data_IF_615044614874
#
_entry.id   IF_615044614874
#
_cell.length_a   1.000
_cell.length_b   1.000
_cell.length_c   1.000
_cell.angle_alpha   90.00
_cell.angle_beta   90.00
_cell.angle_gamma   90.00
#
_symmetry.space_group_name_H-M   'P 1'
#
loop_
_entity.id
_entity.type
_entity.pdbx_description
1 polymer ?
#
# COMPACT_ATOMS: atom_id res chain seq x y z
N UNK A 1 -39.65 23.84 -31.15
CA UNK A 1 -38.96 22.74 -30.73
C UNK A 1 -37.65 23.22 -31.09
N UNK A 2 -36.57 23.51 -29.97
CA UNK A 2 -35.72 23.70 -29.75
C UNK A 2 -34.41 23.16 -30.34
N UNK A 3 -33.09 23.61 -30.32
CA UNK A 3 -32.29 22.99 -31.01
C UNK A 3 -30.92 22.56 -30.30
N UNK A 4 -30.00 21.12 -30.95
CA UNK A 4 -29.05 20.89 -30.34
C UNK A 4 -28.06 21.87 -30.75
N UNK A 5 -27.28 22.65 -30.17
CA UNK A 5 -26.50 23.18 -29.94
C UNK A 5 -25.21 22.68 -29.09
N UNK A 6 -23.91 22.86 -30.02
CA UNK A 6 -22.52 23.16 -29.06
C UNK A 6 -22.30 22.40 -28.04
N UNK A 7 -20.56 22.16 -27.69
CA UNK A 7 -20.51 21.69 -26.77
C UNK A 7 -20.02 19.86 -26.34
N UNK A 8 -18.85 19.20 -25.94
CA UNK A 8 -17.86 20.16 -25.16
C UNK A 8 -16.52 18.78 -25.69
N UNK A 9 -15.83 20.24 -25.58
CA UNK A 9 -14.39 19.55 -25.66
C UNK A 9 -14.35 19.45 -23.89
N UNK A 10 -14.09 17.86 -23.71
CA UNK A 10 -14.00 17.52 -22.49
C UNK A 10 -14.00 15.87 -22.15
N UNK A 11 -12.76 15.53 -22.94
CA UNK A 11 -11.91 13.95 -22.56
C UNK A 11 -11.26 14.01 -21.49
N UNK A 12 -11.43 15.14 -19.98
CA UNK A 12 -10.51 15.42 -19.92
C UNK A 12 -10.90 15.77 -17.99
N UNK A 13 -11.93 14.84 -17.53
CA UNK A 13 -12.50 15.40 -16.57
C UNK A 13 -13.34 14.54 -16.17
N UNK A 14 -13.11 12.95 -15.99
CA UNK A 14 -13.59 11.58 -15.49
C UNK A 14 -13.03 10.64 -14.39
N UNK A 15 -13.16 10.59 -13.26
CA UNK A 15 -12.33 9.14 -12.83
C UNK A 15 -10.87 9.16 -12.35
N UNK A 16 -10.59 9.51 -11.55
CA UNK A 16 -10.18 9.07 -10.65
C UNK A 16 -10.55 8.54 -9.36
N UNK A 17 -10.64 6.79 -9.90
CA UNK A 17 -11.13 6.11 -9.25
C UNK A 17 -10.79 4.30 -9.31
N UNK A 18 -10.32 4.29 -8.23
CA UNK A 18 -9.75 2.23 -7.95
C UNK A 18 -8.21 2.37 -9.26
N UNK A 19 -7.51 1.62 -8.25
CA UNK A 19 -6.37 1.05 -8.57
C UNK A 19 -5.06 1.12 -7.87
N UNK A 20 -4.93 2.12 -6.84
CA UNK A 20 -3.88 1.86 -6.04
C UNK A 20 -3.90 1.18 -5.01
N UNK A 21 -5.29 0.59 -4.28
CA UNK A 21 -5.24 0.62 -2.02
C UNK A 21 -5.08 -1.06 -2.22
N UNK A 22 -5.13 -1.54 -2.89
CA UNK A 22 -5.05 -3.74 -2.44
C UNK A 22 -3.57 -3.88 -3.25
N UNK A 23 -3.05 -3.30 -4.28
CA UNK A 23 -1.27 -3.77 -4.48
C UNK A 23 -0.46 -3.70 -3.61
N UNK A 24 -0.45 -2.89 -3.01
CA UNK A 24 0.98 -2.03 -2.27
C UNK A 24 1.57 -3.63 -0.97
N UNK A 25 0.92 -4.67 -0.45
CA UNK A 25 0.99 -5.28 0.56
C UNK A 25 1.68 -7.14 -0.17
N UNK A 26 1.93 -7.10 -1.36
CA UNK A 26 1.87 -8.86 -1.90
C UNK A 26 2.50 -9.20 -2.93
N UNK A 27 3.24 -8.06 -3.70
CA UNK A 27 4.27 -8.43 -4.60
C UNK A 27 6.23 -8.26 -3.79
N UNK A 28 6.56 -9.69 -4.22
CA UNK A 28 8.05 -9.33 -4.00
C UNK A 28 8.75 -9.08 -5.28
N UNK A 29 9.13 -7.94 -5.36
CA UNK A 29 9.73 -7.22 -6.21
C UNK A 29 11.47 -8.26 -6.25
N UNK A 30 11.22 -9.06 -7.57
CA UNK A 30 11.77 -10.07 -8.25
C UNK A 30 12.33 -9.05 -9.10
N UNK A 31 13.23 -8.26 -9.33
CA UNK A 31 14.22 -7.75 -9.55
C UNK A 31 14.80 -9.08 -10.74
N UNK A 32 14.49 -8.92 -12.36
CA UNK A 32 15.65 -9.50 -13.43
C UNK A 32 16.21 -8.52 -13.85
N UNK A 33 17.57 -8.86 -13.65
CA UNK A 33 19.18 -7.53 -14.09
C UNK A 33 18.79 -7.69 -15.33
N UNK A 34 18.18 -6.62 -16.03
CA UNK A 34 18.66 -6.40 -17.39
C UNK A 34 19.53 -5.23 -17.84
N UNK A 35 20.52 -5.11 -17.93
CA UNK A 35 21.02 -4.27 -17.69
C UNK A 35 21.39 -3.04 -18.96
N UNK A 36 20.99 -1.34 -18.65
CA UNK A 36 21.40 -0.83 -19.80
C UNK A 36 21.71 0.32 -18.95
N UNK A 37 23.10 0.97 -19.53
CA UNK A 37 24.01 2.05 -18.67
C UNK A 37 23.76 3.01 -19.72
N UNK A 38 22.85 4.07 -18.43
CA UNK A 38 22.85 5.67 -19.18
C UNK A 38 22.56 6.27 -17.36
N UNK A 39 23.43 6.56 -16.62
CA UNK A 39 24.19 7.84 -16.25
C UNK A 39 23.71 8.51 -15.22
N UNK A 40 23.35 8.37 -14.42
CA UNK A 40 23.57 9.54 -12.81
C UNK A 40 23.04 10.81 -13.33
N UNK A 41 22.00 11.26 -12.45
CA UNK A 41 21.84 12.16 -11.52
C UNK A 41 21.48 11.71 -10.06
N UNK A 42 22.39 11.87 -8.97
CA UNK A 42 22.23 11.20 -7.30
C UNK A 42 21.50 12.56 -7.50
N UNK A 43 20.31 12.21 -7.08
CA UNK A 43 19.73 13.11 -6.21
C UNK A 43 20.01 12.32 -4.90
N UNK A 44 20.49 12.77 -3.60
CA UNK A 44 20.25 12.34 -2.47
C UNK A 44 19.03 12.41 -2.27
N UNK A 45 18.10 11.15 -2.58
CA UNK A 45 17.31 10.37 -2.12
C UNK A 45 16.96 10.64 -0.59
N UNK A 46 17.05 11.90 0.12
CA UNK A 46 16.76 11.72 1.69
C UNK A 46 15.52 9.94 2.12
N UNK A 47 16.28 9.11 2.61
CA UNK A 47 15.10 8.48 3.16
C UNK A 47 14.80 9.08 3.54
N UNK A 48 12.96 9.56 3.95
CA UNK A 48 12.60 10.09 5.16
C UNK A 48 13.01 9.70 6.47
N UNK A 49 12.70 10.88 7.71
CA UNK A 49 13.21 10.48 8.81
C UNK A 49 12.57 9.21 9.18
N UNK A 50 13.01 8.41 10.08
CA UNK A 50 12.48 6.94 10.42
C UNK A 50 11.31 7.26 11.27
N UNK A 51 9.87 6.81 10.67
CA UNK A 51 8.83 7.16 11.58
C UNK A 51 8.52 6.41 12.59
N UNK A 52 8.52 7.26 13.87
CA UNK A 52 8.53 6.27 15.31
C UNK A 52 6.80 5.92 15.55
N UNK A 53 7.03 5.01 15.99
CA UNK A 53 5.51 4.40 16.08
C UNK A 53 5.90 5.09 17.61
N UNK A 54 4.13 4.73 18.26
CA UNK A 54 3.28 4.79 17.31
C UNK A 54 3.13 6.02 16.61
N UNK A 55 2.63 5.82 15.44
CA UNK A 55 2.35 6.75 14.22
C UNK A 55 0.82 7.18 14.17
N UNK A 56 1.00 8.93 14.81
CA UNK A 56 0.04 9.83 14.72
C UNK A 56 0.29 10.83 13.62
N UNK A 57 -0.53 11.02 12.47
CA UNK A 57 -0.55 12.22 11.97
C UNK A 57 -0.91 13.38 12.51
N UNK A 58 -0.09 14.60 12.29
CA UNK A 58 0.26 15.84 12.87
C UNK A 58 -1.35 16.99 12.53
N UNK A 59 -2.08 16.58 11.29
CA UNK A 59 -2.95 17.29 10.60
C UNK A 59 -4.40 16.37 10.50
N UNK A 60 -4.53 15.41 11.48
CA UNK A 60 -5.69 15.01 11.30
C UNK A 60 -7.03 15.43 11.03
N UNK A 61 -8.21 15.52 10.01
CA UNK A 61 -9.53 16.50 9.67
C UNK A 61 -10.53 15.57 10.73
N UNK A 62 -10.34 14.59 11.28
CA UNK A 62 -11.45 14.14 11.61
C UNK A 62 -10.78 13.35 13.08
N UNK A 63 -11.74 13.35 14.40
CA UNK A 63 -11.38 12.58 15.52
C UNK A 63 -11.47 11.14 15.23
N UNK A 64 -9.67 10.50 15.39
CA UNK A 64 -9.98 9.20 15.27
C UNK A 64 -10.81 8.53 16.10
N UNK A 65 -11.36 7.13 15.40
CA UNK A 65 -12.43 6.54 15.42
C UNK A 65 -11.59 5.20 16.90
N UNK A 66 -12.30 5.19 18.23
CA UNK A 66 -12.46 4.19 19.27
C UNK A 66 -12.11 3.26 19.00
N UNK A 67 -11.57 2.05 19.63
CA UNK A 67 -11.87 0.69 19.68
C UNK A 67 -13.24 0.23 19.45
N UNK A 68 -14.47 0.90 20.23
CA UNK A 68 -15.55 0.39 20.78
C UNK A 68 -16.08 0.63 19.12
N UNK A 69 -16.26 1.40 18.15
CA UNK A 69 -16.01 2.32 17.33
C UNK A 69 -15.80 1.57 16.03
N UNK A 70 -14.18 1.05 15.83
CA UNK A 70 -14.15 0.43 15.21
C UNK A 70 -14.84 -1.25 15.34
N UNK A 71 -14.84 -2.00 16.30
CA UNK A 71 -15.59 -3.31 16.59
C UNK A 71 -16.99 -3.61 16.03
N UNK A 72 -17.73 -1.88 16.35
CA UNK A 72 -19.01 -2.01 15.88
C UNK A 72 -19.30 -1.62 14.50
N UNK A 73 -17.96 -1.41 13.59
CA UNK A 73 -18.43 -0.61 12.30
C UNK A 73 -18.57 -1.74 11.14
N UNK A 74 -19.10 -1.35 9.74
CA UNK A 74 -19.33 -2.27 8.91
C UNK A 74 -18.07 -3.08 8.31
N UNK A 75 -18.52 -4.48 8.44
CA UNK A 75 -16.75 -4.97 8.06
C UNK A 75 -16.79 -5.71 6.68
N UNK A 76 -15.79 -4.55 6.23
CA UNK A 76 -15.20 -4.81 4.89
C UNK A 76 -14.59 -6.37 4.25
N UNK A 77 -13.58 -6.21 5.30
CA UNK A 77 -12.74 -7.87 4.84
C UNK A 77 -12.43 -8.66 5.93
N UNK A 78 -12.56 -9.93 6.53
CA UNK A 78 -11.75 -10.48 7.67
C UNK A 78 -11.26 -11.85 6.90
N UNK A 79 -9.76 -11.72 7.01
CA UNK A 79 -8.96 -13.19 6.09
C UNK A 79 -7.72 -12.90 7.43
N UNK A 80 -7.13 -14.16 7.24
CA UNK A 80 -5.67 -14.60 8.44
C UNK A 80 -5.72 -13.97 9.48
N UNK A 81 -6.91 -13.87 10.38
CA UNK A 81 -6.73 -13.65 11.46
C UNK A 81 -6.61 -11.60 11.63
N UNK A 82 -7.25 -10.75 10.18
CA UNK A 82 -6.73 -9.59 10.25
C UNK A 82 -8.65 -8.67 9.97
N UNK A 83 -9.13 -8.05 10.43
CA UNK A 83 -10.35 -7.39 10.09
C UNK A 83 -10.07 -5.67 9.71
N UNK A 84 -10.96 -5.60 8.17
CA UNK A 84 -10.85 -4.36 8.12
C UNK A 84 -12.48 -4.04 8.03
N UNK A 85 -12.71 -2.93 8.64
CA UNK A 85 -13.60 -2.35 8.88
C UNK A 85 -13.63 -0.45 8.41
N UNK A 86 -14.99 -0.17 7.53
CA UNK A 86 -15.00 1.38 7.58
C UNK A 86 -15.72 1.70 8.53
N UNK A 87 -14.94 2.96 9.22
CA UNK A 87 -15.62 4.00 10.29
C UNK A 87 -16.00 5.31 9.97
N UNK A 88 -17.23 5.61 9.98
CA UNK A 88 -17.98 6.49 9.04
C UNK A 88 -17.32 6.97 7.38
N UNK A 89 -17.48 8.15 7.12
CA UNK A 89 -17.41 8.48 5.68
C UNK A 89 -15.68 8.65 5.35
N UNK A 90 -14.94 8.45 6.71
CA UNK A 90 -13.69 8.78 6.84
C UNK A 90 -12.51 8.00 6.59
N UNK A 91 -12.93 6.93 7.37
CA UNK A 91 -11.55 5.78 7.72
C UNK A 91 -11.86 4.55 7.27
N UNK A 92 -10.78 3.95 6.65
CA UNK A 92 -10.78 2.40 6.90
C UNK A 92 -10.13 2.20 8.06
N UNK A 93 -10.51 1.06 8.72
CA UNK A 93 -9.23 0.63 9.71
C UNK A 93 -9.00 -0.91 9.65
N UNK A 94 -7.51 -1.05 9.16
CA UNK A 94 -7.42 -2.81 9.37
C UNK A 94 -6.69 -2.97 10.70
N UNK A 95 -7.29 -3.87 11.44
CA UNK A 95 -6.76 -4.70 12.73
C UNK A 95 -6.63 -5.69 12.61
N UNK A 96 -5.98 -6.30 13.98
CA UNK A 96 -5.81 -8.07 14.28
C UNK A 96 -4.55 -8.01 15.01
N UNK A 97 -4.12 -9.19 15.72
CA UNK A 97 -3.40 -9.73 16.82
C UNK A 97 -2.11 -8.62 15.75
N UNK A 98 -0.85 -8.80 16.93
CA UNK A 98 0.42 -8.24 16.84
C UNK A 98 0.81 -8.83 15.63
N UNK A 99 1.09 -10.67 15.89
CA UNK A 99 1.32 -11.56 14.77
C UNK A 99 0.45 -11.84 13.12
N UNK A 100 -0.58 -10.75 13.53
CA UNK A 100 -1.16 -11.14 11.63
C UNK A 100 -1.42 -9.36 11.13
N UNK A 101 -1.07 -8.35 11.96
CA UNK A 101 -1.02 -7.62 10.91
C UNK A 101 -0.03 -6.51 11.15
N UNK A 102 1.01 -6.35 10.49
CA UNK A 102 2.40 -5.50 10.86
C UNK A 102 1.85 -4.09 10.45
N UNK A 103 2.64 -3.67 11.77
CA UNK A 103 2.67 -1.76 11.08
C UNK A 103 3.32 -1.51 10.13
N UNK A 104 4.00 -2.20 9.68
CA UNK A 104 5.19 -1.96 7.89
C UNK A 104 4.41 -2.07 6.91
N UNK A 105 3.08 -2.41 7.07
CA UNK A 105 2.34 -1.86 6.08
C UNK A 105 1.88 -0.16 5.98
N UNK A 106 1.71 -0.10 6.63
CA UNK A 106 1.30 1.68 6.80
C UNK A 106 2.74 2.16 6.83
N UNK A 107 3.65 2.31 7.16
CA UNK A 107 5.08 2.19 7.15
C UNK A 107 5.07 2.74 5.12
N UNK A 108 5.24 1.58 5.12
CA UNK A 108 5.32 1.36 3.41
C UNK A 108 4.29 2.44 2.51
N UNK A 109 3.17 2.46 3.42
CA UNK A 109 2.21 3.87 2.70
C UNK A 109 2.98 5.42 3.17
N UNK A 110 2.97 5.71 4.10
CA UNK A 110 4.09 6.59 4.36
C UNK A 110 5.21 6.89 3.70
N UNK A 111 5.58 5.69 3.42
CA UNK A 111 7.27 6.00 2.88
C UNK A 111 6.80 6.22 1.25
N UNK A 112 6.06 5.55 0.13
CA UNK A 112 5.19 5.66 -1.09
C UNK A 112 4.81 6.95 -1.07
N UNK A 113 4.00 7.45 -0.41
CA UNK A 113 3.45 8.94 -0.22
C UNK A 113 4.22 10.44 0.15
N UNK A 114 5.61 9.96 0.55
CA UNK A 114 6.51 11.28 1.01
C UNK A 114 7.60 10.70 -0.46
N UNK A 115 7.70 9.54 -0.84
CA UNK A 115 8.80 9.45 -2.01
C UNK A 115 8.60 9.58 -3.76
N UNK A 116 6.89 9.27 -3.89
CA UNK A 116 5.96 9.11 -5.09
C UNK A 116 5.20 10.45 -5.18
N UNK A 117 4.44 10.58 -6.27
CA UNK A 117 3.47 11.27 -6.58
C UNK A 117 2.34 10.59 -6.50
N UNK A 118 1.90 9.06 -6.08
CA UNK A 118 1.33 7.93 -6.76
C UNK A 118 0.01 8.77 -5.09
N UNK A 119 -1.43 8.34 -5.53
CA UNK A 119 -2.15 8.49 -4.80
C UNK A 119 -2.16 6.49 -3.64
N UNK A 120 -1.72 6.80 -2.55
CA UNK A 120 -2.18 6.27 -1.98
C UNK A 120 -3.09 6.50 -0.74
N UNK A 121 -3.54 6.04 0.28
CA UNK A 121 -4.27 6.62 1.23
C UNK A 121 -3.82 7.08 2.38
N UNK A 122 -4.23 8.39 2.57
CA UNK A 122 -3.50 9.02 3.54
C UNK A 122 -3.48 8.26 4.72
N UNK A 123 -2.66 7.81 5.96
CA UNK A 123 -2.05 6.98 6.91
C UNK A 123 -2.09 8.06 7.80
N UNK A 124 -3.30 7.66 8.84
CA UNK A 124 -4.11 8.92 10.48
C UNK A 124 -2.76 8.08 11.55
N UNK A 125 -2.84 6.84 11.33
CA UNK A 125 -2.19 6.56 12.98
C UNK A 125 -1.83 5.21 12.48
N UNK A 126 -1.01 4.64 13.56
CA UNK A 126 -0.52 3.17 13.37
C UNK A 126 0.33 3.14 14.82
N UNK A 127 -0.49 2.17 15.29
CA UNK A 127 -0.02 2.08 17.07
C UNK A 127 -0.72 0.03 17.27
N UNK A 128 -0.09 -0.11 18.40
CA UNK A 128 -0.35 -1.51 19.09
C UNK A 128 -1.13 -0.79 20.23
N UNK A 129 -2.05 -1.81 20.50
CA UNK A 129 -2.83 -1.58 21.95
C UNK A 129 -2.21 -2.81 22.96
N UNK A 130 -1.51 -2.50 24.07
CA UNK A 130 -0.50 -3.68 24.26
C UNK A 130 -1.57 -4.67 25.36
N UNK A 131 -2.76 -4.12 25.59
CA UNK A 131 -3.85 -5.05 26.54
C UNK A 131 -3.57 -6.20 25.85
N UNK A 132 -4.83 -5.81 24.38
CA UNK A 132 -5.05 -6.84 23.45
C UNK A 132 -4.04 -7.81 22.62
N UNK A 133 -2.90 -6.95 22.35
CA UNK A 133 -1.93 -7.26 21.67
C UNK A 133 -2.27 -6.97 20.06
N UNK A 134 -3.07 -6.05 20.06
CA UNK A 134 -3.91 -5.64 18.42
C UNK A 134 -3.23 -4.62 17.57
N UNK A 135 -3.00 -4.64 16.35
CA UNK A 135 -2.38 -3.50 15.90
C UNK A 135 -3.51 -2.90 15.28
N UNK A 136 -3.13 -1.55 15.32
CA UNK A 136 -4.20 -0.90 14.55
C UNK A 136 -3.65 -0.07 12.70
N UNK A 137 -4.15 0.06 11.98
CA UNK A 137 -3.38 1.15 11.03
C UNK A 137 -5.31 1.65 10.34
N UNK A 138 -4.85 2.92 10.93
CA UNK A 138 -6.03 3.58 10.53
C UNK A 138 -5.47 4.86 9.14
N UNK A 139 -6.65 4.54 8.20
CA UNK A 139 -5.94 5.08 6.58
C UNK A 139 -7.62 5.79 6.40
N UNK A 140 -7.27 6.95 5.59
CA UNK A 140 -8.34 7.68 4.47
C UNK A 140 -8.76 6.36 3.61
N UNK A 141 -10.39 6.69 4.02
CA UNK A 141 -11.56 5.75 3.10
C UNK A 141 -12.01 6.75 2.14
N UNK A 142 -11.43 6.01 0.99
CA UNK A 142 -11.49 6.56 -0.21
C UNK A 142 -12.54 6.23 -1.13
N UNK A 143 -13.61 7.35 -1.23
CA UNK A 143 -14.73 6.24 -1.41
C UNK A 143 -14.54 6.02 -3.21
N UNK A 144 -15.45 4.62 -3.71
CA UNK A 144 -14.96 4.50 -4.85
C UNK A 144 -15.66 3.04 -4.95
N UNK A 145 -15.90 2.43 -5.89
CA UNK A 145 -16.26 0.92 -6.47
C UNK A 145 -15.13 0.32 -6.71
N UNK A 146 -14.57 -0.98 -6.57
CA UNK A 146 -13.32 -1.64 -6.76
C UNK A 146 -13.36 -2.23 -8.33
N UNK A 147 -11.83 -2.00 -8.79
CA UNK A 147 -11.66 -2.72 -10.28
C UNK A 147 -12.89 -3.94 -10.41
N UNK A 148 -12.41 -4.90 -9.28
CA UNK A 148 -13.06 -6.50 -9.21
C UNK A 148 -14.84 -6.42 -9.62
N UNK A 149 -15.58 -5.23 -8.84
CA UNK A 149 -16.91 -5.32 -9.46
C UNK A 149 -17.36 -4.65 -10.42
N UNK A 150 -16.11 -3.86 -10.73
CA UNK A 150 -16.10 -2.81 -11.78
C UNK A 150 -15.95 -3.04 -13.41
N UNK A 151 -15.12 -4.48 -13.59
CA UNK A 151 -14.05 -4.81 -14.25
C UNK A 151 -15.36 -5.59 -15.70
N UNK A 152 -15.94 -6.27 -15.43
CA UNK A 152 -16.68 -6.90 -16.38
C UNK A 152 -17.49 -5.49 -16.95
N UNK A 153 -17.97 -4.67 -16.39
CA UNK A 153 -18.83 -3.42 -17.46
C UNK A 153 -18.13 -2.65 -17.92
N UNK A 154 -17.05 -2.34 -17.40
CA UNK A 154 -15.97 -1.47 -18.41
C UNK A 154 -15.45 -1.88 -19.77
N UNK A 155 -15.99 -1.19 -20.86
CA UNK A 155 -15.17 -1.16 -22.32
C UNK A 155 -14.34 -1.34 -22.49
N UNK A 156 -13.23 -1.58 -23.61
CA UNK A 156 -12.34 -1.75 -23.78
C UNK A 156 -11.47 -0.96 -23.51
N UNK A 157 -12.05 0.23 -24.21
CA UNK A 157 -10.94 1.61 -24.27
C UNK A 157 -10.39 2.06 -22.26
N UNK A 158 -11.83 2.06 -21.52
CA UNK A 158 -11.70 2.15 -20.39
C UNK A 158 -10.68 1.15 -19.24
N UNK A 159 -10.55 -0.10 -19.61
CA UNK A 159 -9.84 -1.00 -19.38
C UNK A 159 -8.44 -0.63 -19.83
N UNK A 160 -8.24 -0.24 -21.00
CA UNK A 160 -7.18 -0.12 -21.73
C UNK A 160 -6.22 1.44 -21.05
N UNK A 161 -7.28 2.16 -20.38
CA UNK A 161 -6.60 3.15 -19.71
C UNK A 161 -6.19 3.12 -18.72
N UNK A 162 -7.37 2.03 -17.73
CA UNK A 162 -7.18 1.17 -16.47
C UNK A 162 -5.60 0.84 -16.80
N UNK A 163 -5.20 0.05 -17.49
CA UNK A 163 -4.07 -0.76 -17.31
C UNK A 163 -2.57 0.25 -17.90
N UNK A 164 -3.27 1.20 -18.44
CA UNK A 164 -1.60 2.38 -18.67
C UNK A 164 -1.66 3.33 -17.52
N UNK A 165 -2.36 3.83 -16.29
CA UNK A 165 -2.20 3.86 -15.28
C UNK A 165 -1.70 3.87 -14.53
N UNK A 166 -2.26 1.80 -14.09
CA UNK A 166 -1.52 1.13 -13.39
C UNK A 166 0.03 0.87 -13.49
N UNK A 167 0.55 0.66 -15.02
CA UNK A 167 1.61 0.70 -15.38
C UNK A 167 2.01 1.75 -15.22
N UNK A 168 1.90 3.21 -15.69
CA UNK A 168 3.02 4.32 -14.89
C UNK A 168 2.76 4.34 -13.21
N UNK A 169 1.85 3.73 -12.79
CA UNK A 169 2.02 3.49 -10.79
C UNK A 169 3.06 2.48 -10.71
N UNK A 170 3.00 1.49 -11.50
CA UNK A 170 4.56 0.45 -11.31
C UNK A 170 5.76 1.15 -11.53
N UNK A 171 5.82 1.95 -12.73
CA UNK A 171 6.68 2.40 -13.73
C UNK A 171 7.51 3.24 -12.54
N UNK A 172 6.94 4.29 -11.82
CA UNK A 172 7.07 5.22 -10.72
C UNK A 172 7.88 4.46 -8.93
N UNK A 173 7.23 3.52 -8.94
CA UNK A 173 7.47 2.47 -7.79
C UNK A 173 8.76 1.87 -7.99
N UNK A 174 8.67 1.39 -9.62
CA UNK A 174 10.32 0.76 -9.62
C UNK A 174 11.20 1.25 -10.00
N UNK A 175 11.33 3.07 -10.22
CA UNK A 175 12.17 3.68 -10.13
C UNK A 175 13.02 3.75 -9.04
N UNK A 176 12.64 3.35 -8.08
CA UNK A 176 13.43 3.68 -7.34
C UNK A 176 14.69 2.76 -6.77
N UNK A 177 15.94 3.33 -6.65
CA UNK A 177 16.92 2.53 -6.87
C UNK A 177 16.81 1.32 -5.67
N UNK A 178 17.80 -0.11 -5.90
CA UNK A 178 17.57 -0.87 -5.04
C UNK A 178 18.54 -0.17 -4.09
N UNK A 179 18.19 -1.36 -3.26
CA UNK A 179 18.46 -0.48 -2.01
C UNK A 179 20.15 -1.57 -1.44
N UNK A 180 19.87 -2.60 -2.78
CA UNK A 180 21.47 -3.45 -2.62
C UNK A 180 21.26 -4.78 -1.48
N UNK A 181 19.37 -4.90 -1.17
CA UNK A 181 19.35 -5.82 -0.41
C UNK A 181 18.28 -6.57 -0.51
N UNK A 182 17.27 -7.52 -0.45
CA UNK A 182 16.06 -7.87 -0.67
C UNK A 182 14.72 -7.93 1.22
N UNK A 183 14.64 -6.95 0.99
CA UNK A 183 14.21 -6.96 2.77
C UNK A 183 12.65 -5.63 2.31
N UNK A 184 12.49 -5.19 3.83
CA UNK A 184 11.82 -4.35 4.32
C UNK A 184 12.00 -2.86 4.28
N UNK A 185 11.24 -1.73 4.83
CA UNK A 185 12.29 -0.62 4.85
C UNK A 185 13.41 -1.18 6.48
N UNK A 186 14.30 -0.40 6.92
CA UNK A 186 15.31 -0.48 7.58
C UNK A 186 15.53 -1.57 7.79
N UNK A 187 15.91 -2.63 6.63
CA UNK A 187 16.59 -3.54 6.52
C UNK A 187 16.11 -4.57 7.64
N UNK A 188 14.90 -4.09 7.48
CA UNK A 188 14.01 -5.59 7.93
C UNK A 188 13.63 -6.71 7.06
N UNK A 189 13.02 -7.65 7.60
CA UNK A 189 12.13 -8.53 7.27
C UNK A 189 11.27 -8.76 6.22
N UNK A 190 10.52 -9.73 5.09
CA UNK A 190 9.76 -9.09 4.48
C UNK A 190 8.54 -9.90 4.86
N UNK A 191 7.39 -9.05 4.31
CA UNK A 191 6.34 -9.47 5.19
C UNK A 191 5.01 -10.64 4.60
N UNK A 192 5.70 -11.22 3.17
CA UNK A 192 5.01 -11.75 2.85
C UNK A 192 4.72 -13.50 3.34
N UNK A 193 3.87 -13.95 3.28
CA UNK A 193 3.08 -15.11 3.83
C UNK A 193 4.12 -16.43 3.54
N UNK A 194 4.22 -16.24 2.43
CA UNK A 194 5.76 -17.36 2.59
C UNK A 194 7.00 -17.51 3.03
N UNK A 195 7.44 -15.91 3.61
CA UNK A 195 8.72 -15.55 4.53
C UNK A 195 8.37 -15.33 6.15
N UNK A 196 7.38 -16.27 6.59
CA UNK A 196 6.25 -16.03 7.74
C UNK A 196 6.90 -16.82 8.85
N UNK A 197 7.23 -16.77 9.69
CA UNK A 197 8.05 -17.50 10.99
C UNK A 197 7.42 -16.62 12.11
N UNK A 198 6.97 -17.89 13.41
CA UNK A 198 6.72 -17.91 14.42
C UNK A 198 7.32 -16.71 15.24
N UNK A 199 8.50 -16.64 15.11
CA UNK A 199 9.81 -16.31 15.62
C UNK A 199 10.84 -16.08 14.18
N UNK A 200 11.23 -14.25 14.64
CA UNK A 200 12.33 -14.03 13.40
C UNK A 200 13.48 -15.36 13.59
N UNK A 201 13.38 -15.54 12.31
CA UNK A 201 14.59 -16.30 11.18
C UNK A 201 14.68 -15.85 10.23
N UNK A 202 16.29 -15.29 10.38
CA UNK A 202 16.49 -14.33 9.54
C UNK A 202 17.01 -15.13 8.02
N UNK A 203 17.38 -16.59 8.09
CA UNK A 203 17.23 -17.26 6.89
C UNK A 203 16.38 -17.32 6.04
N UNK A 204 14.93 -17.11 6.80
CA UNK A 204 13.55 -17.60 6.04
C UNK A 204 13.11 -16.03 5.68
N UNK A 205 13.26 -15.32 6.77
CA UNK A 205 12.51 -13.86 6.67
C UNK A 205 13.11 -12.58 6.30
N UNK A 206 14.75 -13.08 5.84
CA UNK A 206 15.91 -12.12 5.40
C UNK A 206 15.80 -10.97 6.81
N UNK A 207 16.09 -9.64 6.17
CA UNK A 207 17.05 -9.33 4.97
C UNK A 207 17.61 -9.88 4.25
N UNK A 208 18.22 -10.07 2.72
CA UNK A 208 18.65 -11.61 1.88
C UNK A 208 19.41 -9.84 1.04
N UNK A 209 20.74 -10.23 1.28
CA UNK A 209 22.19 -9.80 0.79
C UNK A 209 22.47 -10.06 -0.76
N UNK A 210 21.27 -11.28 -0.95
CA UNK A 210 21.38 -11.94 -2.87
C UNK A 210 20.49 -12.54 -3.08
N UNK A 211 19.75 -12.59 -4.27
CA UNK A 211 18.76 -13.30 -4.90
C UNK A 211 18.69 -14.80 -4.11
N UNK A 212 20.45 -14.98 -4.69
CA UNK A 212 20.00 -16.78 -4.12
C UNK A 212 19.50 -17.08 -2.75
N UNK A 213 19.96 -16.25 -1.40
CA UNK A 213 19.84 -16.26 -0.33
C UNK A 213 18.04 -16.20 -0.43
N UNK A 214 17.50 -15.33 -1.31
CA UNK A 214 15.78 -14.85 -0.89
C UNK A 214 15.43 -16.22 -1.62
N UNK A 215 16.05 -17.02 -2.31
CA UNK A 215 15.73 -18.47 -2.85
C UNK A 215 15.39 -19.28 -1.94
N UNK A 216 16.35 -19.67 -1.63
CA UNK A 216 16.86 -20.61 -0.09
C UNK A 216 15.65 -20.18 1.09
N UNK A 217 15.92 -19.12 1.24
CA UNK A 217 14.24 -18.58 2.28
C UNK A 217 13.33 -18.92 2.03
N UNK A 218 12.92 -18.94 1.01
CA UNK A 218 11.68 -19.03 0.40
C UNK A 218 11.49 -20.58 -0.01
N UNK A 219 12.04 -21.09 -0.33
CA UNK A 219 12.02 -22.84 -0.39
C UNK A 219 12.14 -23.54 -2.10
N UNK A 220 12.65 -22.49 -2.86
CA UNK A 220 12.49 -22.55 -3.65
C UNK A 220 14.73 -22.51 -4.37
#
# INVERSE_FOLDING_TARGET
MPPSTSGWNTCLSFFLGAGAVLFITSLPIIYHSIGSQHRKKQQNQIFPLPVKLPYFAPDIPYSLPTPAEIQAAPLLVSHNGYKVVKVSDHFVVKFGRASQVDLLEGLNMLFVQQATKLKVPRVYALYNDPESSTNYIIMEFIKGDTLDTQWAHLTHCEKSEIAMILRQYFDELRSFPSPGFFGSIGKSHLLHGIFWTSQPTPSINGPFNSEAALNEGSGF
#
